data_IF_899994606280
#
_entry.id   IF_899994606280
#
_cell.length_a   1.000
_cell.length_b   1.000
_cell.length_c   1.000
_cell.angle_alpha   90.00
_cell.angle_beta   90.00
_cell.angle_gamma   90.00
#
_symmetry.space_group_name_H-M   'P 1'
#
loop_
_entity.id
_entity.type
_entity.pdbx_description
1 polymer ?
#
# COMPACT_ATOMS: atom_id res chain seq x y z
N UNK A 1 4.16 -1.24 5.79
CA UNK A 1 3.96 0.05 6.55
C UNK A 1 2.22 0.25 5.94
N UNK A 2 1.47 1.17 6.66
CA UNK A 2 0.52 1.70 6.31
C UNK A 2 0.49 2.97 5.83
N UNK A 3 -0.67 3.49 4.69
CA UNK A 3 -0.38 4.58 4.08
C UNK A 3 -1.52 5.03 4.43
N UNK A 4 -1.31 5.87 5.93
CA UNK A 4 -2.59 6.05 7.04
C UNK A 4 -2.82 7.33 6.13
N UNK A 5 -4.45 8.02 6.10
CA UNK A 5 -5.08 8.48 5.53
C UNK A 5 -5.02 9.32 3.81
N UNK A 6 -4.76 8.56 3.42
CA UNK A 6 -3.95 8.54 2.17
C UNK A 6 -2.45 9.20 1.85
N UNK A 7 -1.88 9.17 2.53
CA UNK A 7 -0.84 9.24 2.42
C UNK A 7 0.11 8.44 2.57
N UNK A 8 1.24 7.77 1.27
CA UNK A 8 2.18 6.79 1.01
C UNK A 8 3.19 7.20 2.47
N UNK A 9 3.99 6.36 2.94
CA UNK A 9 4.93 6.06 3.89
C UNK A 9 5.85 6.35 2.63
N UNK A 10 7.45 7.29 3.57
CA UNK A 10 8.53 7.44 3.19
C UNK A 10 9.14 5.99 2.67
N UNK A 11 9.00 5.80 1.42
CA UNK A 11 8.56 4.54 0.87
C UNK A 11 10.03 3.73 0.64
N UNK A 12 10.83 5.02 0.09
CA UNK A 12 13.04 4.92 -0.15
C UNK A 12 13.23 4.23 1.51
N UNK A 13 12.81 5.37 2.47
CA UNK A 13 13.41 5.00 3.89
C UNK A 13 13.14 3.48 4.58
N UNK A 14 11.44 2.69 3.71
CA UNK A 14 11.40 1.73 4.47
C UNK A 14 11.89 0.55 3.76
N UNK A 15 12.44 0.39 1.91
CA UNK A 15 13.20 -0.38 1.48
C UNK A 15 14.96 -0.46 2.65
N UNK A 16 15.35 0.61 2.26
CA UNK A 16 16.35 0.82 3.03
C UNK A 16 16.34 -0.04 4.09
N UNK A 17 15.64 -0.36 5.16
CA UNK A 17 15.33 -0.95 6.46
C UNK A 17 15.25 -2.75 5.93
N UNK A 18 14.27 -2.70 5.02
CA UNK A 18 13.69 -3.87 4.20
C UNK A 18 15.30 -4.57 4.31
N UNK A 19 15.57 -4.05 2.90
CA UNK A 19 16.88 -4.69 2.28
C UNK A 19 18.15 -5.20 3.57
N UNK A 20 18.10 -4.33 3.94
CA UNK A 20 19.49 -4.71 5.09
C UNK A 20 19.18 -5.77 5.89
N UNK A 21 17.32 -5.92 6.15
CA UNK A 21 16.77 -7.40 6.88
C UNK A 21 16.50 -8.59 6.14
N UNK A 22 16.28 -8.75 4.61
CA UNK A 22 16.40 -9.77 3.66
C UNK A 22 14.84 -9.34 3.77
N UNK A 23 14.12 -8.93 4.12
CA UNK A 23 12.35 -8.55 4.41
C UNK A 23 11.52 -7.91 3.53
N UNK A 24 10.45 -8.96 3.25
CA UNK A 24 9.67 -8.36 2.22
C UNK A 24 8.69 -6.98 2.39
N UNK A 25 8.76 -6.08 1.66
CA UNK A 25 8.00 -5.17 1.88
C UNK A 25 6.52 -5.01 1.40
N UNK A 26 5.47 -5.34 2.68
CA UNK A 26 3.97 -5.33 2.34
C UNK A 26 3.19 -4.10 2.69
N UNK A 27 2.47 -3.63 1.24
CA UNK A 27 1.71 -2.44 2.02
C UNK A 27 0.53 -2.69 2.13
N UNK A 28 -0.30 -1.53 3.50
CA UNK A 28 -1.51 -1.50 3.45
C UNK A 28 -1.92 -0.13 3.35
N UNK A 29 -2.54 -0.32 2.20
CA UNK A 29 -3.23 0.20 1.32
C UNK A 29 -4.42 0.98 1.41
N UNK A 30 -4.98 0.38 2.78
CA UNK A 30 -6.74 0.27 2.75
C UNK A 30 -7.13 2.15 3.15
N UNK A 31 -6.41 2.86 3.59
CA UNK A 31 -6.77 4.40 3.16
C UNK A 31 -6.49 4.96 1.97
N UNK A 32 -5.40 4.39 1.36
CA UNK A 32 -5.14 4.82 0.18
C UNK A 32 -5.10 4.55 -1.38
N UNK A 33 -6.00 4.03 -1.71
CA UNK A 33 -6.69 3.98 -3.43
C UNK A 33 -6.34 5.17 -3.72
N UNK A 34 -5.41 5.09 -5.09
CA UNK A 34 -5.44 6.42 -5.80
C UNK A 34 -4.38 7.20 -4.94
N UNK A 35 -3.79 6.73 -4.47
CA UNK A 35 -2.47 7.49 -3.72
C UNK A 35 -1.31 7.46 -4.81
N UNK A 36 -0.41 8.76 -4.76
CA UNK A 36 1.18 8.22 -5.40
C UNK A 36 1.90 8.25 -4.42
N UNK A 37 2.85 7.34 -4.82
CA UNK A 37 4.53 7.82 -4.23
C UNK A 37 5.38 8.35 -5.42
N UNK A 38 5.64 9.82 -5.95
CA UNK A 38 5.74 10.40 -6.90
C UNK A 38 5.28 9.88 -8.04
N UNK A 39 5.54 9.05 -9.00
CA UNK A 39 5.39 8.36 -10.50
C UNK A 39 4.56 7.49 -10.29
N UNK A 40 4.71 6.34 -9.08
CA UNK A 40 4.50 5.06 -8.81
C UNK A 40 3.05 5.64 -7.73
N UNK A 41 2.25 4.24 -7.65
CA UNK A 41 0.72 4.20 -7.74
C UNK A 41 1.45 3.42 -5.76
N UNK A 42 0.64 3.84 -5.04
CA UNK A 42 0.42 2.80 -3.85
C UNK A 42 -0.04 1.86 -4.14
N UNK A 43 0.53 0.26 -3.24
CA UNK A 43 0.11 -0.82 -3.86
C UNK A 43 1.06 -1.36 -4.87
N UNK A 44 2.32 -0.69 -4.89
CA UNK A 44 3.10 -0.66 -6.58
C UNK A 44 4.26 -0.60 -5.68
N UNK A 45 4.67 -0.38 -5.09
CA UNK A 45 5.72 0.40 -4.07
C UNK A 45 6.19 -0.81 -3.45
N UNK A 46 5.80 -1.75 -3.08
CA UNK A 46 6.64 -3.25 -2.29
C UNK A 46 6.48 -4.19 -2.86
N UNK A 47 6.44 -5.74 -2.29
CA UNK A 47 6.35 -6.93 -3.05
C UNK A 47 4.45 -7.07 -3.34
N UNK A 48 3.45 -6.61 -2.75
CA UNK A 48 1.71 -6.05 -2.57
C UNK A 48 1.67 -5.04 -2.00
N UNK A 49 0.45 -5.19 -2.50
CA UNK A 49 -0.30 -4.32 -1.93
C UNK A 49 -1.52 -4.69 -1.57
N UNK A 50 -1.89 -4.31 -0.26
CA UNK A 50 -3.57 -4.57 0.43
C UNK A 50 -4.75 -3.17 0.24
N UNK A 51 -5.66 -3.50 0.06
CA UNK A 51 -6.93 -2.52 -0.50
C UNK A 51 -7.97 -3.05 0.48
N UNK A 52 -8.45 -2.51 0.77
CA UNK A 52 -10.02 -2.73 1.85
C UNK A 52 -11.59 -1.68 1.01
N UNK A 53 -12.05 -2.14 0.98
CA UNK A 53 -13.40 -1.83 0.29
C UNK A 53 -14.91 -2.08 1.23
N UNK A 54 -14.51 -1.88 2.47
CA UNK A 54 -15.68 -2.01 4.01
C UNK A 54 -16.26 -0.50 3.98
N UNK A 55 -17.31 -0.42 4.07
CA UNK A 55 -18.32 1.02 3.83
C UNK A 55 -16.69 2.15 4.69
N UNK A 56 -17.24 3.05 4.20
CA UNK A 56 -16.38 4.17 4.95
C UNK A 56 -14.82 4.91 4.04
N UNK A 57 -14.56 3.31 3.06
CA UNK A 57 -13.50 3.80 2.61
C UNK A 57 -13.81 4.62 1.10
N UNK A 58 -12.65 4.90 0.38
CA UNK A 58 -13.23 5.64 -0.62
C UNK A 58 -13.57 5.20 -2.09
N UNK A 59 -13.46 3.59 -1.61
CA UNK A 59 -14.11 2.66 -3.10
C UNK A 59 -14.73 1.61 -1.92
N UNK A 60 -15.85 1.32 -2.25
CA UNK A 60 -16.42 0.04 -1.79
C UNK A 60 -17.17 -1.13 -2.52
N UNK A 61 -17.46 -2.29 -1.75
CA UNK A 61 -18.00 -3.29 -2.53
C UNK A 61 -19.09 -3.76 -0.83
N UNK A 62 -19.83 -2.69 -0.58
CA UNK A 62 -20.64 -3.00 0.92
C UNK A 62 -18.78 -4.02 1.41
N UNK A 63 -18.55 -5.31 1.37
CA UNK A 63 -17.56 -5.54 2.27
C UNK A 63 -16.71 -6.08 1.11
N UNK A 64 -15.07 -6.21 0.99
CA UNK A 64 -14.47 -6.99 0.53
C UNK A 64 -12.60 -6.21 0.86
N UNK A 65 -11.96 -6.47 -0.11
CA UNK A 65 -10.75 -6.18 -0.26
C UNK A 65 -9.74 -6.65 -1.49
N UNK A 66 -8.46 -6.29 -1.89
CA UNK A 66 -7.89 -6.65 -3.04
C UNK A 66 -6.19 -6.54 -2.58
N UNK A 67 -5.58 -7.68 -3.55
CA UNK A 67 -4.70 -7.89 -3.19
C UNK A 67 -4.28 -7.42 -4.84
N UNK A 68 -2.88 -6.54 -4.96
CA UNK A 68 -1.68 -6.38 -6.19
C UNK A 68 -0.88 -6.32 -5.93
N UNK A 69 0.01 -7.15 -6.88
CA UNK A 69 1.84 -7.51 -7.11
C UNK A 69 1.66 -7.92 -8.34
N UNK A 70 2.99 -7.27 -8.94
CA UNK A 70 3.39 -7.66 -10.13
C UNK A 70 4.80 -8.73 -10.41
N UNK A 71 4.60 -9.40 -8.85
CA UNK A 71 5.75 -11.03 -9.00
C UNK A 71 4.88 -11.91 -10.22
#
# INVERSE_FOLDING_TARGET
>A
PVHYLGLPCAMEAVHAVAQVKGAFVLEDCALAVDATYGEKKAGTLGLAGSFSFYPVKHMTSIEGGMVTTDD
#
